data_IF_497631705355
#
_entry.id   IF_497631705355
#
_cell.length_a   1.000
_cell.length_b   1.000
_cell.length_c   1.000
_cell.angle_alpha   90.00
_cell.angle_beta   90.00
_cell.angle_gamma   90.00
#
_symmetry.space_group_name_H-M   'P 1'
#
loop_
_entity.id
_entity.type
_entity.pdbx_description
1 polymer ?
#
# COMPACT_ATOMS: atom_id res chain seq x y z
N UNK A 1 -22.55 4.36 31.25
CA UNK A 1 -22.13 4.27 29.89
C UNK A 1 -20.80 4.61 29.67
N UNK A 2 -19.29 4.44 29.27
CA UNK A 2 -18.38 5.59 29.20
C UNK A 2 -17.74 4.41 27.80
N UNK A 3 -17.90 4.31 27.10
CA UNK A 3 -17.26 3.56 25.51
C UNK A 3 -16.84 4.65 24.44
N UNK A 4 -16.20 5.49 25.51
CA UNK A 4 -15.09 6.18 24.41
C UNK A 4 -13.66 5.45 24.48
N UNK A 5 -13.26 5.18 23.66
CA UNK A 5 -11.79 4.58 23.40
C UNK A 5 -10.99 5.80 23.89
N UNK A 6 -9.82 5.09 25.26
CA UNK A 6 -9.13 6.38 26.26
C UNK A 6 -8.38 7.00 25.88
N UNK A 7 -8.31 7.26 24.26
CA UNK A 7 -7.27 7.80 23.84
C UNK A 7 -8.18 9.55 23.09
N UNK A 8 -9.83 9.30 22.82
CA UNK A 8 -10.92 10.18 22.60
C UNK A 8 -10.85 10.15 20.94
N UNK A 9 -10.32 8.36 20.52
CA UNK A 9 -10.34 8.36 18.86
C UNK A 9 -12.09 7.08 18.74
N UNK A 10 -12.41 7.61 17.57
CA UNK A 10 -13.92 6.38 17.10
C UNK A 10 -13.00 5.39 17.18
N UNK A 11 -14.21 4.05 17.70
CA UNK A 11 -13.87 2.84 17.78
C UNK A 11 -13.75 2.20 16.26
N UNK A 12 -12.29 1.25 16.39
CA UNK A 12 -12.41 0.48 15.58
C UNK A 12 -13.29 -0.44 15.03
N UNK A 13 -13.40 -0.23 13.96
CA UNK A 13 -14.81 -0.94 12.53
C UNK A 13 -15.65 -0.29 12.02
N UNK A 14 -15.59 1.56 13.00
CA UNK A 14 -16.35 2.66 12.93
C UNK A 14 -16.11 2.57 10.88
N UNK A 15 -17.40 2.38 10.11
CA UNK A 15 -17.08 3.00 8.92
C UNK A 15 -18.52 3.84 8.82
N UNK A 16 -18.58 4.94 7.46
CA UNK A 16 -19.17 5.90 7.50
C UNK A 16 -19.04 6.18 5.65
N UNK A 17 -19.78 5.46 4.98
CA UNK A 17 -20.76 5.06 3.73
C UNK A 17 -22.06 6.44 3.39
N UNK A 18 -21.71 7.26 4.60
CA UNK A 18 -23.33 8.42 3.74
C UNK A 18 -23.04 9.72 3.96
N UNK A 19 -23.29 10.54 3.76
CA UNK A 19 -22.95 12.17 3.61
C UNK A 19 -21.29 12.71 2.88
N UNK A 20 -20.70 11.91 3.47
CA UNK A 20 -18.82 12.61 3.32
C UNK A 20 -18.38 11.59 1.86
N UNK A 21 -19.50 10.97 1.24
CA UNK A 21 -19.37 9.97 0.27
C UNK A 21 -18.71 10.38 -0.94
N UNK A 22 -19.15 9.52 -2.13
CA UNK A 22 -19.66 10.04 -3.56
C UNK A 22 -20.68 9.86 -3.57
N UNK A 23 -21.38 11.13 -4.46
CA UNK A 23 -23.05 10.61 -4.47
C UNK A 23 -23.31 9.61 -5.36
N UNK A 24 -22.75 9.03 -6.57
CA UNK A 24 -23.20 7.82 -7.64
C UNK A 24 -22.06 6.93 -7.28
N UNK A 25 -20.85 6.32 -6.91
CA UNK A 25 -19.91 5.41 -6.43
C UNK A 25 -20.24 4.97 -5.60
N UNK A 26 -19.57 3.56 -5.44
CA UNK A 26 -19.45 3.17 -4.26
C UNK A 26 -18.12 3.35 -3.32
N UNK A 27 -17.93 4.45 -2.30
CA UNK A 27 -17.19 4.53 -1.33
C UNK A 27 -17.53 5.00 0.02
N UNK A 28 -16.60 4.63 0.86
CA UNK A 28 -16.86 4.54 1.95
C UNK A 28 -15.47 4.91 3.15
N UNK A 29 -15.34 5.25 4.13
CA UNK A 29 -14.31 5.22 5.06
C UNK A 29 -14.71 4.38 5.94
N UNK A 30 -13.26 3.74 6.06
CA UNK A 30 -13.41 2.22 7.63
C UNK A 30 -11.79 2.56 8.42
N UNK A 31 -12.53 3.01 9.82
CA UNK A 31 -11.27 3.26 10.78
C UNK A 31 -11.16 1.92 11.15
N UNK A 32 -10.18 1.20 10.85
CA UNK A 32 -9.76 -0.28 10.89
C UNK A 32 -9.11 -0.81 12.17
N UNK A 33 -8.28 0.60 12.67
CA UNK A 33 -7.34 0.14 13.66
C UNK A 33 -7.26 1.17 14.86
N UNK A 34 -6.74 0.48 16.12
CA UNK A 34 -6.80 1.35 17.38
C UNK A 34 -5.73 2.45 16.97
N UNK A 35 -6.45 3.89 17.26
CA UNK A 35 -5.35 5.37 17.38
C UNK A 35 -4.85 5.16 18.79
N UNK A 36 -3.31 4.70 18.77
CA UNK A 36 -2.80 4.51 20.28
C UNK A 36 -1.69 6.19 20.32
N UNK A 37 -1.78 7.02 19.08
CA UNK A 37 -1.10 8.45 19.56
C UNK A 37 -2.03 8.93 18.48
N UNK A 38 -2.37 10.39 18.87
CA UNK A 38 -3.45 11.40 18.09
C UNK A 38 -4.23 11.29 17.37
N UNK A 39 -4.96 11.93 16.40
CA UNK A 39 -6.36 11.05 15.73
C UNK A 39 -6.42 10.35 14.64
N UNK A 40 -6.99 9.53 14.90
CA UNK A 40 -6.57 8.31 13.88
C UNK A 40 -7.43 8.46 12.40
N UNK A 41 -6.05 8.06 11.86
CA UNK A 41 -6.79 8.34 10.14
C UNK A 41 -7.87 7.11 9.37
N UNK A 42 -8.70 7.15 9.25
CA UNK A 42 -9.62 6.55 8.60
C UNK A 42 -9.25 6.64 6.96
N UNK A 43 -9.15 5.22 6.48
CA UNK A 43 -8.97 5.19 5.45
C UNK A 43 -10.15 4.65 4.32
N UNK A 44 -9.81 5.71 3.13
CA UNK A 44 -11.39 5.60 1.62
C UNK A 44 -10.75 4.77 1.29
N UNK A 45 -11.95 3.93 0.81
CA UNK A 45 -12.03 2.71 -0.15
C UNK A 45 -13.23 2.88 -1.23
N UNK A 46 -13.07 3.04 -2.04
CA UNK A 46 -13.32 3.61 -3.41
C UNK A 46 -13.58 1.83 -4.64
N UNK A 47 -14.64 1.48 -4.43
CA UNK A 47 -14.92 -0.03 -5.30
C UNK A 47 -15.23 0.68 -7.09
N UNK A 48 -13.51 0.48 -7.79
CA UNK A 48 -14.27 0.60 -9.41
C UNK A 48 -14.19 -0.46 -10.14
N UNK A 49 -14.81 -1.50 -9.59
CA UNK A 49 -15.14 -2.84 -10.31
C UNK A 49 -15.62 -3.66 -9.51
N UNK A 50 -16.76 -4.35 -9.52
CA UNK A 50 -17.39 -5.62 -9.15
C UNK A 50 -18.36 -6.33 -9.71
N UNK A 51 -17.46 -7.65 -10.05
CA UNK A 51 -18.08 -8.65 -10.47
C UNK A 51 -18.65 -9.30 -9.76
N UNK A 52 -18.76 -9.70 -8.84
CA UNK A 52 -19.20 -10.52 -7.88
C UNK A 52 -20.05 -10.25 -7.37
N UNK A 53 -20.58 -8.93 -7.16
CA UNK A 53 -22.15 -8.28 -6.97
C UNK A 53 -22.20 -8.13 -5.33
N UNK A 54 -21.08 -7.91 -4.56
CA UNK A 54 -21.32 -7.70 -3.26
C UNK A 54 -22.38 -6.61 -3.07
N UNK A 55 -23.01 -7.11 -1.83
CA UNK A 55 -22.93 -5.90 -1.09
C UNK A 55 -22.81 -4.74 -0.02
N UNK A 56 -22.76 -3.77 0.05
CA UNK A 56 -22.10 -2.73 1.31
C UNK A 56 -21.14 -3.38 2.38
N UNK A 57 -22.31 -4.08 2.91
CA UNK A 57 -22.01 -4.54 4.41
C UNK A 57 -21.44 -6.13 4.12
N UNK A 58 -21.50 -6.22 3.09
CA UNK A 58 -20.21 -7.75 3.21
C UNK A 58 -18.68 -7.38 2.68
N UNK A 59 -19.02 -6.29 1.85
CA UNK A 59 -17.39 -5.79 1.29
C UNK A 59 -16.95 -5.22 2.51
N UNK A 60 -17.66 -3.97 2.94
CA UNK A 60 -16.90 -3.41 4.15
C UNK A 60 -16.18 -4.49 5.32
N UNK A 61 -17.13 -5.40 5.27
CA UNK A 61 -17.07 -6.43 6.68
C UNK A 61 -15.58 -7.28 6.52
N UNK A 62 -15.50 -7.93 5.09
CA UNK A 62 -14.09 -8.61 4.31
C UNK A 62 -13.17 -7.79 4.40
N UNK A 63 -13.00 -6.36 4.03
CA UNK A 63 -11.82 -5.65 4.40
C UNK A 63 -11.55 -5.29 5.48
N UNK A 64 -12.51 -5.20 6.68
CA UNK A 64 -12.33 -4.91 7.85
C UNK A 64 -11.95 -6.62 8.49
N UNK A 65 -12.15 -7.69 8.39
CA UNK A 65 -11.65 -8.83 8.51
C UNK A 65 -9.86 -9.05 7.81
N UNK A 66 -9.93 -8.60 6.84
CA UNK A 66 -8.75 -8.83 6.08
C UNK A 66 -7.20 -8.15 6.96
N UNK A 67 -7.85 -6.75 7.27
CA UNK A 67 -7.47 -5.98 8.60
C UNK A 67 -6.70 -6.80 9.55
N UNK A 68 -7.13 -7.47 10.22
CA UNK A 68 -6.24 -8.71 10.96
C UNK A 68 -5.34 -9.93 10.75
N UNK A 69 -4.88 -9.63 9.23
CA UNK A 69 -4.15 -10.74 8.64
C UNK A 69 -2.87 -10.33 8.79
N UNK A 70 -2.68 -9.63 9.03
CA UNK A 70 -0.92 -8.65 8.79
C UNK A 70 -0.15 -9.45 9.54
N UNK A 71 0.44 -10.52 8.97
CA UNK A 71 1.66 -11.14 10.11
C UNK A 71 2.66 -10.49 10.38
N UNK A 72 2.96 -9.15 10.84
CA UNK A 72 4.09 -8.09 11.37
C UNK A 72 3.72 -8.06 12.83
N UNK A 73 2.36 -8.00 13.00
CA UNK A 73 1.65 -7.45 14.18
C UNK A 73 0.48 -8.50 14.68
N UNK A 74 0.05 -8.07 15.74
CA UNK A 74 -1.22 -9.13 16.47
C UNK A 74 -2.08 -8.04 16.52
N UNK A 75 -1.84 -6.99 15.98
CA UNK A 75 -3.46 -5.53 16.18
C UNK A 75 -3.97 -5.61 14.48
N UNK A 76 -5.00 -5.11 14.62
CA UNK A 76 -5.74 -5.04 13.41
C UNK A 76 -4.55 -3.54 12.63
N UNK A 77 -5.02 -3.28 11.40
CA UNK A 77 -3.74 -2.23 10.63
C UNK A 77 -4.72 -1.41 10.57
N UNK A 78 -4.38 0.06 9.60
CA UNK A 78 -5.11 1.31 9.00
C UNK A 78 -5.54 1.07 7.41
N UNK A 79 -4.62 -0.25 7.00
CA UNK A 79 -5.04 -0.49 5.56
C UNK A 79 -4.87 -1.92 5.36
N UNK A 80 -5.40 -2.67 4.11
CA UNK A 80 -5.83 -3.95 3.94
C UNK A 80 -4.47 -4.60 3.73
N UNK A 81 -3.78 -5.60 4.40
CA UNK A 81 -2.62 -6.32 4.11
C UNK A 81 -2.22 -6.53 2.61
N UNK A 82 -2.57 -6.98 1.65
CA UNK A 82 -2.50 -6.78 0.27
C UNK A 82 -1.84 -5.46 -0.13
N UNK A 83 -2.70 -4.34 0.41
CA UNK A 83 -1.76 -3.52 -0.16
C UNK A 83 -0.61 -3.29 0.75
N UNK A 84 -0.75 -3.35 1.95
CA UNK A 84 0.36 -2.82 2.91
C UNK A 84 1.29 -3.96 2.80
N UNK A 85 1.04 -5.10 2.05
CA UNK A 85 2.16 -5.53 1.61
C UNK A 85 3.40 -5.58 -0.02
N UNK A 86 1.91 -4.70 -0.66
CA UNK A 86 2.62 -4.26 -2.22
C UNK A 86 3.58 -3.17 -1.62
N UNK A 87 2.74 -1.97 -0.61
CA UNK A 87 3.99 -0.97 -0.54
C UNK A 87 5.28 -1.21 0.47
N UNK A 88 5.09 -2.63 1.11
CA UNK A 88 6.62 -3.15 1.28
C UNK A 88 7.59 -3.77 0.52
N UNK A 89 6.80 -4.43 -0.97
CA UNK A 89 7.61 -4.86 -1.93
C UNK A 89 8.23 -3.80 -2.88
N UNK A 90 7.40 -2.53 -3.32
CA UNK A 90 7.59 -1.32 -3.65
C UNK A 90 9.03 -1.13 -2.89
N UNK A 91 8.80 -0.85 -1.47
CA UNK A 91 10.06 -0.17 -0.85
C UNK A 91 11.34 -0.93 -0.85
N UNK A 92 11.19 -2.70 -1.15
CA UNK A 92 12.39 -3.13 -0.96
C UNK A 92 12.65 -3.08 -2.09
N UNK A 93 12.11 -3.38 -3.53
CA UNK A 93 12.29 -3.16 -4.93
C UNK A 93 13.03 -2.26 -5.08
N UNK A 94 12.79 -0.57 -4.79
CA UNK A 94 13.90 0.69 -4.85
C UNK A 94 15.14 0.45 -4.35
N UNK A 95 14.96 -0.35 -2.82
CA UNK A 95 16.38 -0.82 -2.30
C UNK A 95 17.39 -1.14 -3.17
N UNK A 96 17.05 -2.06 -3.77
CA UNK A 96 17.62 -2.70 -4.65
C UNK A 96 17.70 -2.04 -5.89
N UNK A 97 17.23 -1.47 -6.80
CA UNK A 97 17.76 -0.51 -7.59
C UNK A 97 19.02 0.31 -7.28
N UNK A 98 18.38 0.96 -5.80
CA UNK A 98 19.56 1.84 -5.44
C UNK A 98 20.87 1.17 -5.10
N UNK A 99 20.89 0.11 -4.34
CA UNK A 99 22.07 -0.67 -4.39
C UNK A 99 22.72 -0.85 -5.65
N UNK A 100 22.05 -1.31 -6.77
CA UNK A 100 22.64 -1.48 -8.34
C UNK A 100 23.31 -0.30 -9.03
N UNK A 101 22.55 1.13 -8.52
CA UNK A 101 23.41 2.50 -9.13
C UNK A 101 24.48 2.41 -8.54
N UNK A 102 24.64 2.58 -7.57
CA UNK A 102 25.54 2.80 -6.35
C UNK A 102 26.61 1.58 -6.25
N UNK A 103 26.79 0.43 -7.23
CA UNK A 103 27.55 -0.55 -7.67
C UNK A 103 28.28 -0.44 -8.89
N UNK A 104 27.90 0.21 -9.80
CA UNK A 104 28.33 0.99 -10.89
C UNK A 104 29.91 1.46 -10.52
N UNK A 105 31.35 1.04 -11.20
CA UNK A 105 32.90 1.70 -10.83
C UNK A 105 32.58 2.90 -10.90
N UNK A 106 33.65 3.96 -9.97
CA UNK A 106 33.68 4.85 -10.31
C UNK A 106 34.83 4.85 -11.14
N UNK A 107 34.51 4.54 -12.35
CA UNK A 107 35.16 5.07 -13.62
C UNK A 107 35.22 6.51 -13.65
N UNK A 108 36.60 6.71 -13.46
CA UNK A 108 36.66 7.84 -13.52
C UNK A 108 36.10 9.04 -14.76
N UNK A 109 35.65 9.98 -14.87
CA UNK A 109 35.33 11.06 -16.06
C UNK A 109 34.60 11.86 -15.49
N UNK A 110 34.81 13.13 -15.14
CA UNK A 110 34.20 14.14 -14.74
C UNK A 110 33.66 14.60 -16.32
N UNK A 111 32.75 15.34 -16.48
CA UNK A 111 31.82 16.57 -17.26
C UNK A 111 30.54 16.38 -16.94
N UNK A 112 30.38 18.10 -16.76
CA UNK A 112 28.47 18.08 -16.83
C UNK A 112 28.02 18.45 -18.18
N UNK A 113 26.49 17.49 -18.06
CA UNK A 113 25.57 17.92 -19.28
C UNK A 113 24.33 17.44 -18.46
N UNK A 114 23.49 18.54 -17.97
CA UNK A 114 21.96 18.49 -17.26
C UNK A 114 21.11 18.02 -18.98
N UNK A 115 21.38 17.13 -19.45
CA UNK A 115 20.51 16.79 -20.26
C UNK A 115 19.48 16.48 -20.09
N UNK A 116 18.05 16.83 -20.20
CA UNK A 116 16.75 16.50 -20.33
C UNK A 116 16.38 15.69 -21.36
N UNK A 117 16.08 14.53 -20.93
CA UNK A 117 15.75 13.19 -21.69
C UNK A 117 14.24 12.81 -21.98
N UNK A 118 13.97 13.67 -23.02
CA UNK A 118 12.88 13.46 -23.84
C UNK A 118 12.26 12.10 -23.42
N UNK A 119 11.68 12.15 -22.90
CA UNK A 119 10.56 10.22 -22.59
C UNK A 119 10.18 9.40 -23.95
N UNK A 120 11.25 9.21 -24.78
CA UNK A 120 11.17 8.10 -25.79
C UNK A 120 10.04 6.92 -25.13
N UNK A 121 9.19 6.62 -25.85
CA UNK A 121 8.42 5.53 -25.51
C UNK A 121 9.19 4.29 -25.16
N UNK A 122 8.81 3.81 -23.60
CA UNK A 122 9.20 3.16 -22.76
C UNK A 122 8.74 1.17 -23.72
N UNK A 123 9.53 0.70 -24.12
CA UNK A 123 9.82 -0.36 -24.68
C UNK A 123 10.03 -0.98 -23.57
N UNK A 124 8.94 -2.35 -23.25
CA UNK A 124 9.09 -3.30 -22.01
C UNK A 124 9.92 -3.88 -21.73
N UNK A 125 10.85 -4.02 -23.20
CA UNK A 125 12.64 -4.88 -22.76
C UNK A 125 13.79 -3.94 -22.09
N UNK A 126 13.08 -2.57 -22.60
CA UNK A 126 14.19 -2.02 -21.53
C UNK A 126 14.01 -1.46 -20.03
N UNK A 127 12.72 -2.40 -19.56
CA UNK A 127 11.96 -1.88 -18.52
C UNK A 127 13.12 -2.96 -17.25
N UNK A 128 12.91 -4.31 -18.33
CA UNK A 128 13.49 -5.62 -17.78
C UNK A 128 14.88 -5.48 -17.29
N UNK A 129 15.63 -5.02 -18.25
CA UNK A 129 17.01 -4.86 -18.13
C UNK A 129 17.79 -3.79 -16.86
N UNK A 130 16.42 -3.03 -16.44
CA UNK A 130 16.69 -1.90 -15.43
C UNK A 130 16.32 -2.22 -13.90
N UNK A 131 15.44 -3.65 -13.91
CA UNK A 131 15.28 -4.13 -12.60
C UNK A 131 16.34 -5.31 -12.55
N UNK A 132 16.82 -5.83 -11.56
CA UNK A 132 17.23 -7.03 -11.27
C UNK A 132 16.38 -8.30 -10.93
N UNK A 133 16.26 -9.17 -11.97
CA UNK A 133 15.58 -10.47 -11.43
C UNK A 133 15.67 -11.23 -9.71
N UNK A 134 14.52 -11.05 -9.00
CA UNK A 134 15.07 -11.83 -7.30
C UNK A 134 15.26 -13.16 -7.95
N UNK A 135 16.60 -13.61 -6.86
CA UNK A 135 17.29 -15.02 -7.02
C UNK A 135 15.85 -16.22 -7.10
N UNK A 136 15.60 -17.37 -7.47
CA UNK A 136 14.66 -18.30 -7.85
C UNK A 136 13.86 -18.74 -6.58
N UNK A 137 14.85 -19.08 -5.42
CA UNK A 137 14.31 -19.30 -4.20
C UNK A 137 13.84 -18.32 -3.24
N UNK A 138 13.47 -16.90 -3.49
CA UNK A 138 12.89 -16.04 -2.85
C UNK A 138 11.61 -15.41 -3.72
N UNK A 139 10.86 -16.09 -4.80
CA UNK A 139 10.63 -15.97 -5.50
C UNK A 139 8.42 -15.67 -5.46
N UNK A 140 8.91 -16.79 -4.52
CA UNK A 140 7.59 -17.74 -3.40
C UNK A 140 7.82 -17.50 -1.87
N UNK A 141 8.54 -16.33 -1.97
CA UNK A 141 8.35 -15.99 -0.24
C UNK A 141 8.30 -14.67 0.07
N UNK A 142 7.46 -14.36 0.96
CA UNK A 142 7.26 -13.39 1.35
C UNK A 142 8.58 -12.94 2.17
N UNK A 143 9.45 -13.01 0.87
CA UNK A 143 11.19 -11.99 1.59
C UNK A 143 10.81 -10.55 2.08
N UNK A 144 9.97 -9.64 1.51
CA UNK A 144 9.74 -8.50 2.04
C UNK A 144 8.96 -8.05 3.17
N UNK A 145 8.79 -9.34 3.72
CA UNK A 145 7.88 -9.29 5.16
C UNK A 145 8.94 -9.07 6.34
#
# INVERSE_FOLDING_TARGET
MGDGSSTGNVLPGTVVDTIIVHPFEFDFYLCSHYGALGTSKPTRYRVLCDEHWFTSDQLQKLIYDLCFTFARCTKPVSLVPPVYYADLVAYRGRLYHESMEGQSPASASSSSSSSSSASSPLSVGSLEERFSKLHADLENTMFFI
#
